data_IF_738017875630
#
_entry.id   IF_738017875630
#
_cell.length_a   1.000
_cell.length_b   1.000
_cell.length_c   1.000
_cell.angle_alpha   90.00
_cell.angle_beta   90.00
_cell.angle_gamma   90.00
#
_symmetry.space_group_name_H-M   'P 1'
#
loop_
_entity.id
_entity.type
_entity.pdbx_description
1 polymer ?
#
# COMPACT_ATOMS: atom_id res chain seq x y z
N UNK A 1 -14.35 20.92 -28.91
CA UNK A 1 -15.39 20.38 -27.81
C UNK A 1 -14.50 20.60 -26.62
N UNK A 2 -14.91 21.50 -25.59
CA UNK A 2 -14.43 21.82 -24.70
C UNK A 2 -14.34 20.92 -23.84
N UNK A 3 -13.60 20.19 -22.70
CA UNK A 3 -14.08 18.86 -22.19
C UNK A 3 -13.89 19.70 -20.92
N UNK A 4 -15.25 19.73 -20.20
CA UNK A 4 -15.22 20.13 -19.02
C UNK A 4 -14.55 19.63 -17.92
N UNK A 5 -13.83 20.14 -16.88
CA UNK A 5 -13.24 19.47 -16.16
C UNK A 5 -14.25 19.43 -15.05
N UNK A 6 -14.34 18.29 -14.46
CA UNK A 6 -15.37 18.02 -13.68
C UNK A 6 -15.46 19.13 -12.40
N UNK A 7 -16.30 19.56 -12.12
CA UNK A 7 -16.29 20.55 -11.20
C UNK A 7 -15.94 19.77 -10.04
N UNK A 8 -14.91 20.34 -9.00
CA UNK A 8 -14.22 19.44 -7.76
C UNK A 8 -14.96 20.22 -6.72
N UNK A 9 -15.91 19.55 -6.10
CA UNK A 9 -16.62 19.76 -5.14
C UNK A 9 -15.74 20.24 -4.04
N UNK A 10 -15.30 21.35 -3.38
CA UNK A 10 -14.35 20.72 -2.22
C UNK A 10 -14.75 20.61 -0.89
N UNK A 11 -15.86 21.12 -1.21
CA UNK A 11 -16.47 20.25 0.71
C UNK A 11 -17.14 19.03 0.97
N UNK A 12 -16.33 18.06 -0.20
CA UNK A 12 -16.23 16.67 0.03
C UNK A 12 -14.91 16.53 0.14
N UNK A 13 -14.22 16.78 -0.77
CA UNK A 13 -12.62 16.28 -0.40
C UNK A 13 -12.24 16.78 1.39
N UNK A 14 -12.33 18.11 1.45
CA UNK A 14 -11.89 18.91 2.66
C UNK A 14 -12.80 17.95 3.95
N UNK A 15 -13.46 17.44 4.09
CA UNK A 15 -14.04 16.45 4.76
C UNK A 15 -13.42 15.27 4.82
N UNK A 16 -13.06 14.75 4.03
CA UNK A 16 -11.66 13.08 4.23
C UNK A 16 -10.24 13.82 4.20
N UNK A 17 -9.89 14.82 4.38
CA UNK A 17 -8.70 15.85 5.22
C UNK A 17 -7.93 15.32 6.64
N UNK A 18 -7.71 14.14 6.77
CA UNK A 18 -6.76 13.83 8.09
C UNK A 18 -5.36 14.45 8.25
N UNK A 19 -5.01 14.53 9.21
CA UNK A 19 -3.25 14.50 8.86
C UNK A 19 -2.49 13.73 8.37
N UNK A 20 -1.59 14.06 7.78
CA UNK A 20 -1.06 13.80 6.92
C UNK A 20 0.75 13.93 6.97
N UNK A 21 1.91 12.99 6.45
CA UNK A 21 3.00 13.88 5.87
C UNK A 21 3.23 14.49 4.40
N UNK A 22 3.92 15.11 4.27
CA UNK A 22 4.28 15.83 2.77
C UNK A 22 4.80 14.41 2.05
N UNK A 23 4.42 14.54 0.88
CA UNK A 23 4.87 13.52 -0.42
C UNK A 23 6.81 13.60 -0.36
N UNK A 24 7.31 11.66 0.07
CA UNK A 24 8.47 11.78 0.68
C UNK A 24 8.91 10.63 -1.17
N UNK A 25 9.76 10.87 -1.58
CA UNK A 25 10.73 9.90 -2.75
C UNK A 25 10.87 8.99 -2.05
N UNK A 26 11.30 7.60 -2.27
CA UNK A 26 11.85 6.24 -1.92
C UNK A 26 12.84 6.66 -3.22
N UNK A 27 12.50 6.39 -4.28
CA UNK A 27 13.02 6.20 -5.45
C UNK A 27 12.93 7.23 -6.54
N UNK A 28 13.28 7.31 -8.02
CA UNK A 28 12.88 8.56 -8.78
C UNK A 28 11.52 8.05 -9.14
N UNK A 29 10.88 6.72 -8.93
CA UNK A 29 9.29 6.61 -9.30
C UNK A 29 9.00 5.88 -8.56
N UNK A 30 9.11 6.57 -7.06
CA UNK A 30 8.51 6.14 -5.91
C UNK A 30 8.48 6.50 -4.67
N UNK A 31 7.21 6.95 -3.99
CA UNK A 31 6.87 7.95 -3.58
C UNK A 31 5.96 7.49 -1.95
N UNK A 32 6.32 8.47 -1.02
CA UNK A 32 5.17 7.41 0.11
C UNK A 32 4.67 8.95 0.76
N UNK A 33 3.40 8.86 1.47
CA UNK A 33 3.13 9.72 1.87
C UNK A 33 1.98 9.04 3.29
N UNK A 34 1.98 9.09 4.12
CA UNK A 34 1.53 8.78 5.49
C UNK A 34 0.10 9.19 6.08
N UNK A 35 -0.64 9.26 6.05
CA UNK A 35 -1.65 9.43 6.52
C UNK A 35 -2.39 8.97 7.57
N UNK A 36 -3.30 9.65 8.68
CA UNK A 36 -4.61 9.43 9.69
C UNK A 36 -5.38 9.17 9.29
N UNK A 37 -6.85 8.45 10.26
CA UNK A 37 -8.01 8.07 10.23
C UNK A 37 -8.72 8.61 11.07
N UNK A 38 -9.47 8.26 11.46
CA UNK A 38 -10.20 8.89 12.77
C UNK A 38 -10.65 6.92 13.04
N UNK A 39 -10.62 6.67 12.45
CA UNK A 39 -11.56 5.10 13.04
C UNK A 39 -9.70 4.23 13.19
N UNK A 40 -8.53 4.18 12.52
CA UNK A 40 -7.23 3.71 12.67
C UNK A 40 -6.55 4.33 13.41
N UNK A 41 -6.20 3.67 14.59
CA UNK A 41 -5.09 3.86 15.31
C UNK A 41 -3.84 4.37 14.84
N UNK A 42 -3.53 3.33 13.72
CA UNK A 42 -2.22 3.86 13.08
C UNK A 42 -1.96 4.29 11.86
N UNK A 43 -1.26 5.52 11.38
CA UNK A 43 -1.27 6.39 10.04
C UNK A 43 -1.11 4.96 9.16
N UNK A 44 -1.61 5.16 7.77
CA UNK A 44 -1.67 4.07 7.05
C UNK A 44 -0.31 5.06 5.79
N UNK A 45 0.35 4.05 4.96
CA UNK A 45 1.11 4.55 4.28
C UNK A 45 -0.02 4.29 2.69
N UNK A 46 -0.20 5.68 1.85
CA UNK A 46 -0.20 5.39 0.31
C UNK A 46 1.14 5.52 -0.21
N UNK A 47 1.30 4.40 -1.16
CA UNK A 47 2.26 4.64 -2.38
C UNK A 47 2.00 4.80 -3.67
N UNK A 48 2.88 5.95 -4.55
CA UNK A 48 2.43 6.07 -5.13
C UNK A 48 4.19 5.81 -6.32
N UNK A 49 3.22 4.91 -7.58
CA UNK A 49 4.41 4.52 -8.13
C UNK A 49 4.21 5.26 -9.49
N UNK A 50 5.40 5.66 -10.14
CA UNK A 50 5.30 6.52 -11.59
C UNK A 50 5.30 4.93 -12.62
N UNK A 51 4.94 4.89 -13.77
CA UNK A 51 5.10 4.11 -14.54
C UNK A 51 5.89 4.83 -15.70
N UNK A 52 6.71 4.18 -16.62
CA UNK A 52 7.26 4.63 -18.16
C UNK A 52 6.56 5.32 -18.89
N UNK A 53 5.32 5.15 -18.93
CA UNK A 53 4.07 6.17 -19.61
C UNK A 53 3.78 7.11 -18.57
N UNK A 54 4.60 7.59 -17.47
CA UNK A 54 4.17 8.95 -16.59
C UNK A 54 2.77 8.77 -16.08
N UNK A 55 2.15 7.20 -15.84
CA UNK A 55 1.29 6.72 -15.06
C UNK A 55 0.75 6.59 -13.97
N UNK A 56 0.12 7.23 -12.76
CA UNK A 56 0.19 6.96 -11.68
C UNK A 56 -0.25 5.70 -11.23
N UNK A 57 0.32 4.93 -10.31
CA UNK A 57 -0.02 3.81 -9.55
C UNK A 57 -0.71 4.30 -7.94
N UNK A 58 -1.81 4.41 -7.51
CA UNK A 58 -2.13 4.99 -6.13
C UNK A 58 -1.92 3.62 -5.31
N UNK A 59 -1.68 3.36 -4.02
CA UNK A 59 -1.98 1.89 -3.62
C UNK A 59 -2.23 2.41 -2.37
N UNK A 60 -3.12 2.02 -1.87
CA UNK A 60 -3.66 2.43 -0.44
C UNK A 60 -3.54 3.92 -0.31
N UNK A 61 -5.25 4.41 -0.87
CA UNK A 61 -4.80 5.94 -1.19
C UNK A 61 -5.26 6.71 0.25
N UNK A 62 -4.84 7.81 0.47
CA UNK A 62 -4.83 8.85 1.38
C UNK A 62 -5.26 10.10 0.55
N UNK A 63 -6.44 10.80 1.30
CA UNK A 63 -6.39 12.19 0.75
C UNK A 63 -5.48 13.16 1.11
N UNK A 64 -4.81 13.59 0.54
CA UNK A 64 -3.81 14.90 0.95
C UNK A 64 -4.76 16.27 0.53
N UNK A 65 -3.88 17.46 1.51
CA UNK A 65 -4.28 19.08 1.35
C UNK A 65 -3.97 19.63 -0.27
N UNK A 66 -4.61 20.07 -0.98
CA UNK A 66 -4.92 20.54 -1.80
C UNK A 66 -2.90 21.21 -2.38
N UNK A 67 -1.97 21.52 -1.80
CA UNK A 67 -0.67 21.52 -2.30
C UNK A 67 -0.32 20.48 -2.65
N UNK A 68 -0.40 19.49 -2.03
CA UNK A 68 0.00 18.01 -1.70
C UNK A 68 0.00 17.17 -3.11
N UNK A 69 -1.50 17.59 -3.30
CA UNK A 69 -2.54 17.01 -4.29
C UNK A 69 -1.46 17.30 -5.52
N UNK A 70 -1.73 18.94 -5.41
CA UNK A 70 -1.08 19.11 -6.92
C UNK A 70 0.40 18.56 -7.24
N UNK A 71 1.38 18.59 -6.23
CA UNK A 71 2.61 17.64 -6.09
C UNK A 71 2.32 16.52 -6.81
N UNK A 72 1.37 15.61 -6.17
CA UNK A 72 1.47 14.21 -7.24
C UNK A 72 0.79 14.34 -8.23
N UNK A 73 0.09 14.91 -8.34
CA UNK A 73 -0.42 15.67 -9.96
C UNK A 73 0.87 16.33 -10.88
N UNK A 74 1.27 16.65 -10.20
CA UNK A 74 2.60 16.91 -11.10
C UNK A 74 3.77 15.80 -11.12
N UNK A 75 3.89 14.75 -10.88
CA UNK A 75 3.93 13.57 -11.23
C UNK A 75 3.75 12.63 -11.88
N UNK A 76 2.60 12.98 -12.77
CA UNK A 76 1.91 12.30 -13.78
C UNK A 76 0.22 11.96 -13.48
N UNK A 77 -0.33 11.11 -14.61
CA UNK A 77 -1.79 11.28 -14.29
C UNK A 77 -2.20 9.85 -13.62
N UNK A 78 -3.12 9.83 -12.45
CA UNK A 78 -3.57 8.81 -11.73
C UNK A 78 -4.41 8.50 -12.29
N UNK A 79 -3.53 7.38 -12.68
CA UNK A 79 -4.65 6.19 -13.87
C UNK A 79 -4.87 4.79 -13.04
N UNK A 80 -4.35 4.60 -12.13
CA UNK A 80 -4.72 3.10 -11.14
C UNK A 80 -4.68 3.47 -9.82
N UNK A 81 -5.64 2.60 -9.13
CA UNK A 81 -6.00 2.95 -7.59
C UNK A 81 -5.96 1.57 -6.92
N UNK A 82 -5.40 0.98 -6.56
CA UNK A 82 -4.78 -0.25 -5.97
C UNK A 82 -5.56 -0.28 -4.54
N UNK A 83 -6.67 -1.21 -4.11
CA UNK A 83 -7.35 -1.30 -2.61
C UNK A 83 -6.02 -2.66 -2.50
N UNK A 84 -5.47 -2.60 -1.63
CA UNK A 84 -4.74 -3.65 -1.25
C UNK A 84 -5.25 -4.82 -0.58
N UNK A 85 -5.90 -4.37 0.14
CA UNK A 85 -6.73 -5.21 1.05
C UNK A 85 -8.64 -4.41 1.25
N UNK A 86 -9.69 -5.38 1.51
CA UNK A 86 -10.81 -5.21 1.57
C UNK A 86 -11.34 -4.13 2.66
N UNK A 87 -10.74 -4.04 3.73
CA UNK A 87 -10.84 -3.06 4.97
C UNK A 87 -9.61 -1.64 4.81
N UNK A 88 -9.38 -1.63 3.51
CA UNK A 88 -8.33 -0.31 2.95
C UNK A 88 -9.39 0.64 2.24
N UNK A 89 -10.57 0.63 2.31
CA UNK A 89 -11.14 1.68 1.23
C UNK A 89 -11.71 3.01 1.64
N UNK A 90 -11.16 3.06 2.98
CA UNK A 90 -10.99 4.72 3.29
C UNK A 90 -10.33 5.57 2.14
N UNK A 91 -11.03 6.51 1.67
CA UNK A 91 -10.80 7.58 0.65
C UNK A 91 -11.04 7.26 -0.83
N UNK A 92 -11.11 5.69 -1.04
CA UNK A 92 -11.66 5.46 -2.12
C UNK A 92 -12.39 6.27 -3.21
N UNK A 93 -13.71 6.62 -2.71
CA UNK A 93 -15.00 6.95 -3.53
C UNK A 93 -14.78 8.66 -3.64
N UNK A 94 -13.65 9.30 -2.60
CA UNK A 94 -13.16 10.89 -2.78
C UNK A 94 -12.16 10.16 -4.29
N UNK A 95 -10.89 9.67 -4.08
CA UNK A 95 -10.70 9.60 -5.22
C UNK A 95 -10.99 9.73 -6.64
N UNK A 96 -12.31 8.55 -6.47
CA UNK A 96 -12.65 7.84 -7.93
C UNK A 96 -13.74 9.21 -7.99
N UNK A 97 -14.20 9.86 -6.94
CA UNK A 97 -15.06 11.18 -7.99
C UNK A 97 -13.83 12.62 -7.81
N UNK A 98 -12.50 12.54 -7.72
CA UNK A 98 -11.55 13.28 -8.06
C UNK A 98 -10.78 13.01 -9.49
N UNK A 99 -10.92 11.48 -9.69
CA UNK A 99 -10.59 11.10 -11.02
C UNK A 99 -11.46 10.23 -11.15
N UNK A 100 -12.42 10.74 -12.26
CA UNK A 100 -13.90 9.58 -12.43
C UNK A 100 -13.00 8.56 -13.53
N UNK A 101 -12.07 8.69 -14.43
CA UNK A 101 -11.28 7.82 -15.33
C UNK A 101 -10.65 6.56 -14.88
N UNK A 102 -10.19 6.94 -13.22
CA UNK A 102 -9.08 6.16 -12.28
C UNK A 102 -9.94 4.40 -12.22
N UNK A 103 -8.85 3.78 -13.05
CA UNK A 103 -8.93 1.77 -12.99
C UNK A 103 -9.50 1.72 -11.09
N UNK A 104 -10.31 0.88 -10.52
CA UNK A 104 -10.32 0.58 -9.54
C UNK A 104 -10.26 -1.25 -9.12
N UNK A 105 -8.66 -1.44 -8.80
CA UNK A 105 -8.10 -2.60 -8.61
C UNK A 105 -8.09 -3.14 -7.33
N UNK A 106 -8.20 -4.44 -6.79
CA UNK A 106 -8.11 -4.96 -5.88
C UNK A 106 -7.82 -6.44 -6.19
N UNK A 107 -7.36 -7.33 -4.76
CA UNK A 107 -7.38 -8.66 -4.94
C UNK A 107 -8.60 -9.45 -5.18
N UNK A 108 -8.42 -10.13 -6.09
CA UNK A 108 -9.81 -10.57 -6.59
C UNK A 108 -10.71 -11.25 -5.44
N UNK A 109 -9.98 -12.00 -4.19
CA UNK A 109 -10.80 -12.45 -3.00
C UNK A 109 -11.55 -11.36 -2.13
N UNK A 110 -11.22 -9.76 -2.31
CA UNK A 110 -11.77 -8.93 -1.74
C UNK A 110 -12.69 -8.08 -2.72
N UNK A 111 -12.99 -8.41 -4.11
CA UNK A 111 -13.89 -8.14 -4.66
C UNK A 111 -15.38 -7.60 -4.22
N UNK A 112 -16.10 -8.54 -3.84
CA UNK A 112 -17.38 -8.28 -3.37
C UNK A 112 -17.57 -7.71 -1.86
N UNK A 113 -16.22 -7.47 -1.14
CA UNK A 113 -16.12 -6.27 0.43
C UNK A 113 -16.07 -5.54 -0.49
N UNK A 114 -14.88 -5.15 -0.96
CA UNK A 114 -14.94 -3.35 -2.06
C UNK A 114 -15.86 -2.81 -2.40
N UNK A 115 -16.66 -3.57 -2.82
CA UNK A 115 -17.54 -3.70 -4.11
C UNK A 115 -19.13 -2.95 -3.31
N UNK A 116 -18.86 -3.21 -1.97
CA UNK A 116 -20.05 -2.61 -1.29
C UNK A 116 -19.90 -1.29 -1.20
N UNK A 117 -18.78 -0.14 -1.30
CA UNK A 117 -18.21 1.15 -1.16
C UNK A 117 -17.88 1.34 -2.70
N UNK A 118 -17.90 1.15 -3.35
CA UNK A 118 -16.97 1.38 -5.03
C UNK A 118 -17.16 0.08 -6.12
N UNK A 119 -17.71 0.90 -7.23
CA UNK A 119 -17.35 -0.24 -8.22
C UNK A 119 -15.99 -0.96 -8.66
N UNK A 120 -15.79 -1.69 -9.10
CA UNK A 120 -14.35 -2.55 -9.16
C UNK A 120 -14.05 -2.90 -10.64
N UNK A 121 -13.43 -2.05 -11.29
CA UNK A 121 -13.65 -2.96 -12.24
C UNK A 121 -12.66 -4.12 -12.65
N UNK A 122 -11.33 -3.91 -11.96
CA UNK A 122 -10.00 -4.86 -12.37
C UNK A 122 -9.91 -6.04 -10.88
N UNK A 123 -9.63 -7.15 -10.82
CA UNK A 123 -8.87 -8.27 -10.21
C UNK A 123 -7.61 -7.37 -10.20
N UNK A 124 -6.55 -7.43 -9.36
CA UNK A 124 -5.36 -7.12 -9.47
C UNK A 124 -4.40 -8.52 -10.23
N UNK A 125 -5.18 -9.75 -10.34
CA UNK A 125 -4.64 -11.38 -10.97
C UNK A 125 -4.98 -10.56 -12.29
N UNK A 126 -5.76 -10.46 -12.87
CA UNK A 126 -5.98 -10.03 -14.23
C UNK A 126 -5.37 -8.88 -14.64
N UNK A 127 -5.29 -7.60 -14.16
CA UNK A 127 -5.11 -6.07 -14.33
C UNK A 127 -3.35 -5.94 -14.63
N UNK A 128 -2.45 -6.41 -13.35
CA UNK A 128 -1.38 -5.73 -13.71
C UNK A 128 -1.03 -7.00 -14.23
N UNK A 129 -0.84 -8.19 -14.51
CA UNK A 129 0.21 -8.89 -15.97
C UNK A 129 0.22 -8.32 -17.19
N UNK A 130 -1.62 -7.84 -17.58
CA UNK A 130 -1.22 -7.10 -18.97
C UNK A 130 -0.66 -5.69 -18.83
N UNK A 131 -0.62 -4.90 -17.85
CA UNK A 131 0.22 -3.63 -17.91
C UNK A 131 1.91 -3.97 -17.05
N UNK A 132 2.07 -5.38 -17.79
CA UNK A 132 3.70 -5.26 -17.28
C UNK A 132 4.29 -4.95 -16.11
N UNK A 133 3.60 -5.03 -14.99
CA UNK A 133 4.08 -5.33 -13.58
C UNK A 133 3.72 -6.87 -12.87
N UNK A 134 4.54 -7.20 -11.96
CA UNK A 134 4.16 -8.27 -11.52
C UNK A 134 3.28 -8.37 -10.32
N UNK A 135 2.60 -9.33 -9.92
CA UNK A 135 1.82 -9.18 -8.71
C UNK A 135 2.12 -10.56 -8.70
N UNK A 136 2.00 -10.69 -7.08
CA UNK A 136 2.51 -11.97 -6.41
C UNK A 136 0.84 -12.56 -5.35
N UNK A 137 0.90 -13.17 -5.24
CA UNK A 137 0.03 -13.97 -4.20
C UNK A 137 0.74 -14.73 -3.22
N UNK A 138 1.18 -14.43 -2.11
CA UNK A 138 1.89 -14.87 -0.81
C UNK A 138 1.38 -16.58 -0.16
N UNK A 139 2.62 -17.36 -0.74
CA UNK A 139 1.68 -18.74 -0.71
C UNK A 139 1.68 -18.69 0.96
N UNK A 140 0.49 -19.34 2.02
CA UNK A 140 0.33 -19.18 3.30
C UNK A 140 -0.57 -18.22 3.67
N UNK A 141 -0.83 -17.62 2.98
CA UNK A 141 -1.89 -16.67 3.58
C UNK A 141 -3.17 -16.63 2.87
N UNK A 142 -4.77 -16.23 3.00
CA UNK A 142 -5.40 -16.06 2.26
C UNK A 142 -5.83 -15.27 1.17
N UNK A 143 -5.60 -15.13 -0.12
CA UNK A 143 -5.52 -14.35 -1.12
C UNK A 143 -6.42 -12.70 -1.10
N UNK A 144 -6.17 -12.47 0.33
CA UNK A 144 -7.13 -11.16 0.36
C UNK A 144 -5.82 -9.79 -0.18
N UNK A 145 -4.75 -10.34 0.09
CA UNK A 145 -3.86 -9.27 -0.02
C UNK A 145 -2.49 -9.97 -0.96
N UNK A 146 -1.97 -9.06 -1.97
CA UNK A 146 -0.49 -10.18 -2.74
C UNK A 146 0.81 -9.07 -2.36
N UNK A 147 1.44 -8.75 -3.13
CA UNK A 147 2.28 -8.09 -3.46
C UNK A 147 2.75 -7.45 -4.94
N UNK A 148 2.83 -6.51 -4.96
CA UNK A 148 3.29 -5.54 -6.18
C UNK A 148 5.03 -5.49 -6.32
N UNK A 149 5.08 -6.07 -7.51
CA UNK A 149 6.90 -5.72 -7.97
C UNK A 149 6.79 -4.67 -9.00
N UNK A 150 7.46 -3.54 -8.61
CA UNK A 150 7.53 -2.32 -9.29
C UNK A 150 9.38 -1.88 -9.41
N UNK A 151 9.98 -1.98 -11.18
CA UNK A 151 11.06 -1.32 -10.95
C UNK A 151 11.68 -0.08 -10.21
N UNK A 152 12.82 0.14 -10.12
CA UNK A 152 13.18 1.51 -9.14
C UNK A 152 14.47 2.23 -9.91
N UNK A 153 15.09 1.68 -11.27
CA UNK A 153 15.63 1.70 -11.90
C UNK A 153 16.62 0.75 -11.38
N UNK A 154 18.24 1.07 -12.54
CA UNK A 154 19.53 -0.16 -12.21
C UNK A 154 19.06 -1.72 -11.91
N UNK A 155 18.10 -2.06 -12.42
CA UNK A 155 17.78 -3.38 -12.36
C UNK A 155 17.54 -3.44 -10.82
N UNK A 156 17.00 -3.27 -10.01
CA UNK A 156 16.59 -2.67 -8.64
C UNK A 156 14.95 -3.11 -8.66
N UNK A 157 13.87 -3.44 -7.63
CA UNK A 157 12.73 -3.94 -7.79
C UNK A 157 12.76 -3.35 -6.05
N UNK A 158 11.19 -2.59 -5.67
CA UNK A 158 10.16 -2.45 -4.97
C UNK A 158 9.18 -3.00 -4.76
N UNK A 159 8.98 -3.98 -3.39
CA UNK A 159 7.91 -4.91 -3.09
C UNK A 159 7.07 -4.07 -2.56
N UNK A 160 5.72 -3.69 -3.15
CA UNK A 160 4.61 -2.99 -2.64
C UNK A 160 4.09 -3.85 -1.67
N UNK A 161 4.32 -4.12 -0.54
CA UNK A 161 3.49 -4.99 0.55
C UNK A 161 2.51 -3.88 0.93
N UNK A 162 1.19 -4.61 1.51
CA UNK A 162 0.21 -3.87 2.29
C UNK A 162 0.58 -4.20 3.35
N UNK A 163 -0.18 -4.77 4.91
CA UNK A 163 -0.27 -5.46 5.88
C UNK A 163 0.47 -7.00 6.80
N UNK A 164 0.67 -7.57 5.09
CA UNK A 164 1.79 -8.51 5.57
C UNK A 164 2.62 -8.27 6.17
N UNK A 165 3.84 -7.27 5.89
CA UNK A 165 4.85 -6.70 6.62
C UNK A 165 4.28 -5.41 7.36
N UNK A 166 4.70 -5.07 8.62
CA UNK A 166 4.51 -4.13 9.09
C UNK A 166 5.62 -3.44 10.04
N UNK A 167 6.09 -1.94 9.97
CA UNK A 167 7.03 -1.57 11.07
C UNK A 167 6.46 -0.30 11.94
N UNK A 168 5.90 -0.40 12.85
CA UNK A 168 5.25 0.04 13.67
C UNK A 168 6.42 0.76 14.58
N UNK A 169 6.93 1.40 15.01
CA UNK A 169 8.06 2.59 15.93
C UNK A 169 6.59 1.92 17.29
N UNK A 170 7.95 1.34 18.31
CA UNK A 170 6.93 2.26 19.86
C UNK A 170 5.92 3.20 19.46
N UNK A 171 4.98 3.33 20.42
CA UNK A 171 4.20 4.27 20.23
C UNK A 171 4.36 4.55 22.05
N UNK A 172 3.81 5.63 22.52
CA UNK A 172 3.77 6.19 24.14
C UNK A 172 2.56 5.79 24.42
N UNK A 173 2.02 5.85 25.56
CA UNK A 173 0.84 5.52 26.43
C UNK A 173 0.09 3.84 26.36
N UNK A 174 -0.96 3.37 26.95
CA UNK A 174 -1.70 2.68 27.34
C UNK A 174 -1.66 1.66 25.78
N UNK A 175 -1.77 2.38 24.61
CA UNK A 175 -1.84 1.95 23.07
C UNK A 175 -0.85 1.16 22.83
N UNK A 176 0.70 2.07 23.26
CA UNK A 176 1.79 1.72 22.82
C UNK A 176 2.56 0.58 23.47
N UNK A 177 1.82 0.37 25.12
CA UNK A 177 1.95 -0.78 25.68
C UNK A 177 1.30 -1.94 25.32
N UNK A 178 0.00 -2.08 24.72
CA UNK A 178 -0.50 -2.93 24.21
C UNK A 178 0.13 -3.71 22.71
N UNK A 179 0.50 -2.59 22.15
CA UNK A 179 0.94 -3.18 21.22
C UNK A 179 2.41 -3.69 21.38
N UNK A 180 3.25 -3.36 22.30
CA UNK A 180 4.64 -3.64 22.55
C UNK A 180 3.84 -5.39 23.38
N UNK A 181 3.32 -5.41 24.09
CA UNK A 181 3.09 -7.06 24.84
C UNK A 181 2.53 -7.99 23.59
N UNK A 182 1.50 -7.34 22.38
CA UNK A 182 1.32 -8.35 21.54
C UNK A 182 2.60 -8.30 20.33
N UNK A 183 3.70 -7.57 20.29
CA UNK A 183 4.65 -8.03 19.89
C UNK A 183 4.32 -7.49 18.31
N UNK A 184 3.24 -5.99 18.41
CA UNK A 184 2.92 -5.82 17.22
C UNK A 184 3.95 -4.52 16.81
N UNK A 185 4.76 -3.90 17.47
CA UNK A 185 5.96 -2.60 17.32
C UNK A 185 7.41 -3.00 17.22
N UNK A 186 8.04 -1.80 17.02
CA UNK A 186 9.69 -2.14 17.40
C UNK A 186 10.37 -2.78 15.98
N UNK A 187 9.69 -3.40 15.30
CA UNK A 187 10.37 -4.17 14.26
C UNK A 187 9.93 -4.57 13.46
N UNK A 188 10.26 -4.71 12.04
CA UNK A 188 9.63 -4.82 10.87
C UNK A 188 8.88 -6.45 11.21
N UNK A 189 7.82 -7.14 10.79
CA UNK A 189 7.25 -8.25 11.45
C UNK A 189 5.49 -8.61 10.73
N UNK A 190 5.79 -9.83 10.06
CA UNK A 190 4.21 -10.06 10.02
C UNK A 190 3.13 -10.30 11.87
N UNK A 191 1.92 -9.18 11.93
CA UNK A 191 1.74 -9.05 13.41
C UNK A 191 0.97 -10.09 13.90
N UNK A 192 0.43 -10.02 15.07
CA UNK A 192 -0.52 -11.29 15.45
C UNK A 192 -1.77 -10.82 14.92
N UNK A 193 -2.28 -9.66 15.19
CA UNK A 193 -3.67 -9.28 14.39
C UNK A 193 -3.67 -9.95 12.43
N UNK A 194 -2.88 -9.49 12.20
CA UNK A 194 -2.83 -9.66 10.40
C UNK A 194 -2.59 -11.49 10.22
N UNK A 195 -1.40 -11.94 11.24
CA UNK A 195 -1.55 -13.51 11.40
C UNK A 195 -3.14 -14.31 11.58
N UNK A 196 -3.84 -13.19 12.18
CA UNK A 196 -5.33 -14.10 12.28
C UNK A 196 -6.18 -13.48 11.23
N UNK A 197 -6.18 -12.47 10.76
CA UNK A 197 -6.71 -11.88 9.44
C UNK A 197 -6.48 -12.82 8.08
N UNK A 198 -5.53 -13.08 8.06
CA UNK A 198 -4.88 -13.51 6.91
C UNK A 198 -4.81 -15.16 6.93
N UNK A 199 -4.74 -16.07 8.68
CA UNK A 199 -5.22 -17.14 8.32
C UNK A 199 -3.45 -17.55 8.27
N UNK A 200 -2.33 -17.13 8.36
CA UNK A 200 -1.28 -17.33 8.24
C UNK A 200 -0.93 -18.57 8.54
N UNK A 201 -0.47 -19.59 7.60
CA UNK A 201 0.10 -21.35 7.46
C UNK A 201 1.55 -20.30 7.61
N UNK A 202 2.62 -20.87 8.48
CA UNK A 202 3.67 -20.30 9.19
C UNK A 202 4.93 -20.46 7.83
N UNK A 203 4.56 -21.97 8.10
CA UNK A 203 5.85 -22.91 7.16
C UNK A 203 5.87 -22.17 5.55
N UNK A 204 4.37 -22.21 4.59
CA UNK A 204 4.96 -21.76 3.38
C UNK A 204 4.99 -19.96 3.62
N UNK A 205 4.51 -19.22 4.42
CA UNK A 205 5.25 -17.71 4.15
C UNK A 205 6.57 -17.76 4.62
N UNK A 206 6.80 -18.57 5.39
CA UNK A 206 8.39 -17.96 6.08
C UNK A 206 9.17 -18.91 5.07
N UNK A 207 8.86 -19.68 4.28
CA UNK A 207 9.98 -19.97 2.46
C UNK A 207 9.76 -18.71 1.67
N UNK A 208 8.52 -18.20 1.48
CA UNK A 208 8.07 -16.89 0.62
C UNK A 208 9.01 -16.32 1.05
N UNK A 209 8.90 -15.53 2.50
CA UNK A 209 9.42 -14.04 3.19
C UNK A 209 11.44 -14.76 2.99
N UNK A 210 11.68 -15.80 3.29
CA UNK A 210 12.78 -15.99 3.19
C UNK A 210 13.41 -16.09 1.57
N UNK A 211 13.17 -16.81 0.78
CA UNK A 211 13.32 -16.72 -0.79
C UNK A 211 13.16 -15.02 -1.10
N UNK A 212 12.46 -14.58 -1.19
CA UNK A 212 12.21 -13.11 -0.82
C UNK A 212 13.85 -11.98 -0.67
N UNK A 213 14.46 -12.64 0.80
CA UNK A 213 15.65 -11.80 1.41
C UNK A 213 16.68 -13.06 0.42
N UNK A 214 16.55 -13.60 -0.13
CA UNK A 214 17.79 -14.32 -0.95
C UNK A 214 18.38 -13.18 -2.71
N UNK A 215 17.01 -12.64 -2.64
CA UNK A 215 16.62 -11.82 -4.04
C UNK A 215 17.78 -10.28 -3.86
N UNK A 216 18.72 -10.13 -4.92
CA UNK A 216 19.80 -9.24 -5.01
C UNK A 216 18.93 -8.04 -5.45
N UNK A 217 18.36 -8.24 -5.88
CA UNK A 217 17.67 -7.06 -7.31
C UNK A 217 15.99 -6.24 -5.92
N UNK A 218 16.05 -6.75 -4.81
CA UNK A 218 15.07 -6.15 -4.21
C UNK A 218 15.75 -4.89 -3.25
N UNK A 219 15.31 -3.49 -3.30
CA UNK A 219 15.78 -2.78 -2.81
C UNK A 219 15.06 -2.12 -1.74
N UNK A 220 13.72 -1.84 -2.15
CA UNK A 220 12.80 -1.43 -0.77
C UNK A 220 11.44 -2.33 -0.77
N UNK A 221 11.02 -2.14 0.60
CA UNK A 221 9.67 -3.15 0.97
C UNK A 221 8.68 -2.05 1.65
N UNK A 222 7.84 -1.80 0.80
CA UNK A 222 6.90 -0.72 1.31
C UNK A 222 5.98 -1.16 2.34
N UNK A 223 5.53 -0.80 3.18
CA UNK A 223 4.60 -1.23 4.31
C UNK A 223 3.25 -0.38 4.94
N UNK A 224 2.46 -1.14 4.58
CA UNK A 224 1.07 0.08 5.28
C UNK A 224 0.91 0.80 6.17
N UNK A 225 2.13 0.61 7.14
CA UNK A 225 1.86 0.95 8.83
C UNK A 225 3.55 0.73 9.13
N UNK A 226 3.48 2.08 9.68
CA UNK A 226 5.17 2.22 10.18
C UNK A 226 5.91 2.69 8.95
N UNK A 227 7.20 2.58 9.19
CA UNK A 227 8.54 2.83 8.43
C UNK A 227 8.94 1.52 7.10
N UNK A 228 9.00 2.44 5.69
CA UNK A 228 9.64 1.62 4.81
C UNK A 228 10.74 0.68 5.06
N UNK A 229 10.91 -0.29 4.35
CA UNK A 229 12.44 -0.68 4.37
C UNK A 229 13.51 -0.14 3.40
N UNK A 230 14.16 0.27 3.51
CA UNK A 230 15.15 0.79 2.78
C UNK A 230 16.65 0.71 2.57
N UNK A 231 16.63 0.13 3.91
CA UNK A 231 18.26 -0.18 4.38
C UNK A 231 18.15 -1.69 4.65
N UNK A 232 19.25 -2.30 4.24
CA UNK A 232 19.34 -3.90 4.76
C UNK A 232 18.00 -4.92 4.75
N UNK A 233 17.79 -4.87 3.39
CA UNK A 233 16.11 -5.03 3.22
C UNK A 233 16.29 -7.15 3.32
N UNK A 234 17.19 -6.93 2.88
CA UNK A 234 17.66 -8.81 2.65
C UNK A 234 17.42 -9.57 4.49
N UNK A 235 18.06 -8.72 5.02
CA UNK A 235 18.40 -9.48 6.37
C UNK A 235 17.81 -9.04 7.56
N UNK A 236 16.82 -8.52 6.90
CA UNK A 236 15.60 -7.23 7.47
C UNK A 236 14.26 -8.72 7.12
N UNK A 237 14.35 -9.10 6.03
CA UNK A 237 13.23 -10.21 5.28
C UNK A 237 13.61 -11.38 5.62
N UNK A 238 15.26 -11.81 5.91
CA UNK A 238 15.45 -13.12 6.60
C UNK A 238 15.08 -12.97 8.24
N UNK A 239 15.46 -11.63 8.90
CA UNK A 239 14.57 -11.44 10.65
C UNK A 239 13.08 -12.39 10.52
N UNK A 240 12.66 -11.27 9.48
CA UNK A 240 10.71 -11.40 9.14
C UNK A 240 10.27 -12.89 9.24
N UNK A 241 11.59 -13.63 8.09
CA UNK A 241 10.90 -15.25 8.13
C UNK A 241 11.71 -16.09 9.08
N UNK A 242 11.93 -15.65 10.09
CA UNK A 242 12.75 -16.14 11.04
C UNK A 242 11.51 -16.26 12.07
N UNK A 243 11.16 -14.65 12.42
CA UNK A 243 10.16 -14.59 13.57
C UNK A 243 8.98 -15.09 13.45
N UNK A 244 8.11 -15.80 12.34
CA UNK A 244 7.31 -16.77 11.78
C UNK A 244 7.14 -18.02 12.26
#
# INVERSE_FOLDING_TARGET
MTVETPMKDPCYWDRELFPHTPLRALAPDLWVVQGSFPAARLPRNMVVYRSAQQALLLHSVVALAEPEMRELEALGEPAVMVIPHWDHWAHIAAFKKRYPRIDVVCPRASIDQVSKHIEVEYSCEDYFPRHGVKYHQPPGIRPLEGVLEVPVGAGKVALLMNDLITNVPHQPGFYGLVLRLTRSSGKPRVIYFVRRQLRVQRQPLRAYIAALAQRRDIEIVTTSHGECLLTDVANTLSRVAQDL
#
